data_IF_490900358113
#
_entry.id   IF_490900358113
#
_cell.length_a   1.000
_cell.length_b   1.000
_cell.length_c   1.000
_cell.angle_alpha   90.00
_cell.angle_beta   90.00
_cell.angle_gamma   90.00
#
_symmetry.space_group_name_H-M   'P 1'
#
loop_
_entity.id
_entity.type
_entity.pdbx_description
1 polymer ?
#
# COMPACT_ATOMS: atom_id res chain seq x y z
N UNK A 1 -87.27 -6.05 -25.99
CA UNK A 1 -86.44 -6.50 -24.79
C UNK A 1 -86.00 -5.56 -24.25
N UNK A 2 -86.23 -4.91 -23.29
CA UNK A 2 -86.30 -4.19 -21.51
C UNK A 2 -85.65 -4.80 -20.73
N UNK A 3 -85.29 -4.31 -19.91
CA UNK A 3 -85.95 -3.02 -19.31
C UNK A 3 -85.20 -2.41 -18.08
N UNK A 4 -85.13 -1.03 -17.49
CA UNK A 4 -85.13 -0.85 -15.92
C UNK A 4 -84.13 -0.90 -15.36
N UNK A 5 -83.79 -0.41 -14.08
CA UNK A 5 -84.27 1.32 -13.74
C UNK A 5 -83.14 2.05 -12.74
N UNK A 6 -83.49 2.90 -12.49
CA UNK A 6 -83.12 3.38 -11.31
C UNK A 6 -83.44 3.30 -9.72
N UNK A 7 -82.22 4.08 -8.94
CA UNK A 7 -82.79 3.97 -7.73
C UNK A 7 -81.71 4.15 -6.44
N UNK A 8 -81.25 5.54 -6.34
CA UNK A 8 -81.82 6.73 -4.97
C UNK A 8 -81.27 5.55 -3.96
N UNK A 9 -80.49 6.49 -3.17
CA UNK A 9 -80.72 7.40 -1.90
C UNK A 9 -79.38 8.54 -1.32
N UNK A 10 -80.17 9.64 -0.66
CA UNK A 10 -79.91 10.58 -0.14
C UNK A 10 -79.83 9.72 1.64
N UNK A 11 -78.93 10.13 2.18
CA UNK A 11 -79.02 11.68 2.67
C UNK A 11 -77.67 11.75 4.11
N UNK A 12 -77.42 12.91 4.25
CA UNK A 12 -77.18 13.82 5.70
C UNK A 12 -76.56 13.16 6.61
N UNK A 13 -75.19 14.36 6.65
CA UNK A 13 -74.78 15.10 8.19
C UNK A 13 -73.76 14.92 8.54
N UNK A 14 -73.38 16.03 9.30
CA UNK A 14 -72.37 16.43 10.85
C UNK A 14 -70.71 15.73 10.55
N UNK A 15 -70.05 16.94 10.05
CA UNK A 15 -69.51 17.90 11.22
C UNK A 15 -68.51 16.80 12.27
N UNK A 16 -67.42 17.48 12.50
CA UNK A 16 -66.21 17.54 13.89
C UNK A 16 -65.57 18.34 13.45
N UNK A 17 -64.83 19.00 14.42
CA UNK A 17 -63.47 19.70 14.04
C UNK A 17 -62.67 19.01 14.87
N UNK A 18 -61.30 19.13 14.52
CA UNK A 18 -60.20 19.35 15.20
C UNK A 18 -58.50 19.35 14.93
N UNK A 19 -58.42 20.51 15.73
CA UNK A 19 -57.24 21.06 15.84
C UNK A 19 -55.80 20.81 14.67
N UNK A 20 -55.79 21.93 14.52
CA UNK A 20 -54.01 22.17 14.04
C UNK A 20 -53.07 22.28 14.97
N UNK A 21 -52.12 21.60 15.03
CA UNK A 21 -51.24 21.46 16.15
C UNK A 21 -49.68 22.47 15.48
N UNK A 22 -48.99 22.87 16.55
CA UNK A 22 -48.19 24.43 15.96
C UNK A 22 -46.89 23.32 14.93
N UNK A 23 -46.64 24.06 14.67
CA UNK A 23 -45.28 23.72 13.24
C UNK A 23 -44.50 24.52 14.18
N UNK A 24 -43.17 23.09 14.58
CA UNK A 24 -41.97 23.94 15.62
C UNK A 24 -41.29 24.23 14.62
N UNK A 25 -39.90 25.50 15.21
CA UNK A 25 -38.76 25.72 13.91
C UNK A 25 -38.13 24.53 14.09
N UNK A 26 -37.64 24.72 12.59
CA UNK A 26 -36.04 23.53 11.68
C UNK A 26 -34.88 24.69 12.83
N UNK A 27 -34.19 23.64 13.19
CA UNK A 27 -33.10 23.65 13.55
C UNK A 27 -32.13 23.04 12.74
N UNK A 28 -31.00 23.67 11.68
CA UNK A 28 -30.62 23.38 11.19
C UNK A 28 -29.02 23.37 11.43
N UNK A 29 -28.72 22.47 12.42
CA UNK A 29 -27.67 21.55 12.88
C UNK A 29 -26.77 21.10 11.59
N UNK A 30 -25.63 22.77 11.33
CA UNK A 30 -24.66 22.08 10.24
C UNK A 30 -24.15 21.23 10.74
N UNK A 31 -24.14 19.82 10.56
CA UNK A 31 -23.32 18.50 10.43
C UNK A 31 -21.63 18.44 10.35
N UNK A 32 -21.19 18.91 11.19
CA UNK A 32 -19.52 18.62 10.57
C UNK A 32 -19.67 17.11 10.68
N UNK A 33 -18.85 16.62 8.93
CA UNK A 33 -19.05 15.45 8.37
C UNK A 33 -17.51 14.98 9.28
N UNK A 34 -17.56 14.78 10.75
CA UNK A 34 -16.57 14.00 11.46
C UNK A 34 -16.60 12.81 10.42
N UNK A 35 -15.68 12.76 9.56
CA UNK A 35 -14.75 11.46 9.22
C UNK A 35 -14.35 9.98 10.29
N UNK A 36 -15.29 9.18 10.52
CA UNK A 36 -14.64 8.03 11.02
C UNK A 36 -13.15 8.11 11.45
N UNK A 37 -12.59 8.33 11.99
CA UNK A 37 -11.05 7.77 12.24
C UNK A 37 -10.75 6.27 12.00
N UNK A 38 -11.31 6.08 11.06
CA UNK A 38 -10.85 4.28 11.10
C UNK A 38 -9.22 4.10 11.19
N UNK A 39 -9.05 3.52 12.20
CA UNK A 39 -7.41 3.40 12.69
C UNK A 39 -6.98 2.91 11.35
N UNK A 40 -5.75 3.54 10.34
CA UNK A 40 -4.94 2.90 9.25
C UNK A 40 -4.80 1.88 9.73
N UNK A 41 -4.95 0.58 8.24
CA UNK A 41 -4.94 -0.71 8.66
C UNK A 41 -3.33 -0.87 7.75
N UNK A 42 -2.47 -0.70 8.98
CA UNK A 42 -0.74 -0.66 8.41
C UNK A 42 -0.43 -2.03 7.82
N UNK A 43 0.46 -1.67 6.31
CA UNK A 43 1.10 -2.53 5.73
C UNK A 43 2.36 -2.39 5.32
N UNK A 44 2.88 -3.66 6.06
CA UNK A 44 4.18 -3.66 5.69
C UNK A 44 4.45 -4.16 4.22
N UNK A 45 5.30 -3.24 3.04
CA UNK A 45 5.07 -4.34 1.80
C UNK A 45 6.67 -4.34 1.70
N UNK A 46 7.01 -5.32 1.28
CA UNK A 46 8.40 -6.01 1.35
C UNK A 46 8.30 -6.70 -0.25
N UNK A 47 9.74 -5.41 -0.84
CA UNK A 47 9.47 -5.47 -2.69
C UNK A 47 10.85 -6.55 -2.85
N UNK A 48 10.46 -7.57 -3.57
CA UNK A 48 11.76 -7.99 -4.39
C UNK A 48 12.74 -8.41 -3.17
N UNK A 49 12.59 -9.49 -2.45
CA UNK A 49 13.45 -9.64 -1.15
C UNK A 49 13.82 -11.16 -1.58
N UNK A 50 14.14 -11.69 -2.56
CA UNK A 50 14.78 -12.81 -3.06
C UNK A 50 16.44 -12.97 -3.22
N UNK A 51 16.79 -13.86 -2.62
CA UNK A 51 18.26 -14.55 -2.72
C UNK A 51 19.11 -13.97 -3.81
N UNK A 52 18.60 -13.59 -4.63
CA UNK A 52 19.54 -13.32 -5.85
C UNK A 52 20.18 -11.66 -5.60
N UNK A 53 19.37 -10.89 -4.81
CA UNK A 53 19.38 -9.52 -4.64
C UNK A 53 20.28 -9.08 -3.42
N UNK A 54 20.63 -10.16 -2.63
CA UNK A 54 20.87 -10.56 -1.49
C UNK A 54 22.36 -11.34 -1.31
N UNK A 55 22.52 -12.01 -2.11
CA UNK A 55 23.93 -12.73 -2.54
C UNK A 55 24.70 -11.78 -2.00
N UNK A 56 26.67 -11.93 -2.08
CA UNK A 56 27.52 -11.34 -1.96
C UNK A 56 27.90 -10.48 -3.20
N UNK A 57 27.90 -9.58 -3.29
CA UNK A 57 28.97 -9.03 -4.48
C UNK A 57 29.67 -9.32 -5.05
N UNK A 58 29.92 -9.19 -6.52
CA UNK A 58 28.94 -8.61 -7.15
C UNK A 58 27.69 -8.93 -7.97
N UNK A 59 26.98 -10.18 -7.57
CA UNK A 59 26.13 -11.14 -7.66
C UNK A 59 25.07 -9.87 -7.21
N UNK A 60 24.69 -10.17 -5.51
CA UNK A 60 23.53 -8.86 -5.07
C UNK A 60 24.46 -7.45 -5.14
N UNK A 61 23.61 -6.46 -4.89
CA UNK A 61 23.81 -5.12 -4.61
C UNK A 61 24.75 -4.88 -3.43
N UNK A 62 25.39 -3.94 -3.34
CA UNK A 62 27.03 -4.00 -2.56
C UNK A 62 26.62 -3.56 -1.12
N UNK A 63 25.43 -3.60 -0.97
CA UNK A 63 25.07 -3.22 0.50
C UNK A 63 23.99 -4.27 1.02
N UNK A 64 24.35 -5.19 0.40
CA UNK A 64 23.38 -6.55 0.55
C UNK A 64 23.40 -7.20 1.90
N UNK A 65 24.87 -6.97 2.52
CA UNK A 65 24.92 -7.48 4.01
C UNK A 65 24.29 -6.45 4.80
N UNK A 66 24.33 -5.32 4.46
CA UNK A 66 23.45 -4.50 6.01
C UNK A 66 21.94 -4.28 5.59
N UNK A 67 21.70 -4.69 4.35
CA UNK A 67 20.26 -4.54 4.14
C UNK A 67 19.50 -5.54 4.62
N UNK A 68 20.42 -6.73 4.46
CA UNK A 68 19.58 -8.19 5.00
C UNK A 68 19.64 -7.90 5.91
N UNK A 69 19.87 -7.62 7.08
CA UNK A 69 20.18 -7.26 8.48
C UNK A 69 18.71 -6.49 8.80
N UNK A 70 18.83 -5.20 8.20
CA UNK A 70 17.67 -4.31 8.75
C UNK A 70 16.20 -5.16 8.19
N UNK A 71 16.43 -5.47 6.90
CA UNK A 71 15.21 -6.61 6.32
C UNK A 71 14.41 -7.67 7.24
N UNK A 72 15.25 -8.39 8.23
CA UNK A 72 15.33 -9.22 9.06
C UNK A 72 14.81 -8.77 10.01
N UNK A 73 15.41 -7.40 10.94
CA UNK A 73 14.63 -6.71 11.84
C UNK A 73 12.96 -6.36 11.98
N UNK A 74 13.03 -5.51 10.48
CA UNK A 74 11.87 -5.05 10.56
C UNK A 74 10.70 -6.17 10.15
N UNK A 75 11.10 -7.17 9.12
CA UNK A 75 10.26 -8.17 9.21
C UNK A 75 9.38 -9.10 10.82
N UNK A 76 10.61 -9.17 11.74
CA UNK A 76 10.81 -9.42 12.95
C UNK A 76 9.59 -8.06 13.98
N UNK A 77 10.18 -6.95 13.87
CA UNK A 77 9.16 -6.32 14.45
C UNK A 77 7.58 -5.67 14.50
N UNK A 78 7.80 -6.33 12.62
CA UNK A 78 6.19 -6.31 12.26
C UNK A 78 5.65 -7.36 12.81
N UNK A 79 5.76 -8.77 12.57
CA UNK A 79 5.61 -10.10 12.91
C UNK A 79 4.97 -9.64 14.69
N UNK A 80 6.01 -9.51 15.20
CA UNK A 80 6.10 -9.06 16.96
C UNK A 80 5.33 -8.06 16.99
N UNK A 81 4.82 -7.07 16.19
CA UNK A 81 3.62 -5.84 16.82
C UNK A 81 2.59 -6.13 16.92
N UNK A 82 1.85 -4.99 17.37
CA UNK A 82 0.77 -5.28 18.15
C UNK A 82 -0.18 -4.33 18.15
N UNK A 83 -1.27 -4.08 17.40
CA UNK A 83 -2.12 -5.08 16.35
C UNK A 83 -1.21 -5.30 15.54
N UNK A 84 -0.88 -6.33 14.71
CA UNK A 84 0.01 -7.03 13.44
C UNK A 84 -0.40 -5.65 12.34
N UNK A 85 0.78 -5.39 11.42
CA UNK A 85 0.09 -5.17 10.47
C UNK A 85 0.01 -6.15 9.42
N UNK A 86 -0.57 -6.01 8.38
CA UNK A 86 -0.53 -7.40 7.31
C UNK A 86 0.55 -7.24 6.59
N UNK A 87 1.68 -8.40 6.41
CA UNK A 87 2.62 -8.81 5.88
C UNK A 87 1.87 -8.92 4.57
N UNK A 88 2.89 -8.47 3.31
CA UNK A 88 2.94 -8.54 2.06
C UNK A 88 4.20 -8.50 1.25
N UNK A 89 4.76 -10.37 0.79
CA UNK A 89 5.87 -10.43 0.38
C UNK A 89 5.64 -9.87 -1.38
N UNK A 90 6.23 -9.28 -1.88
CA UNK A 90 5.90 -8.89 -3.52
C UNK A 90 7.44 -9.54 -3.97
N UNK A 91 6.99 -10.23 -5.12
CA UNK A 91 8.12 -11.36 -5.61
C UNK A 91 8.65 -10.80 -7.35
N UNK A 92 9.59 -10.58 -7.61
CA UNK A 92 9.55 -10.26 -9.35
C UNK A 92 10.13 -11.53 -10.14
N UNK A 93 9.47 -11.53 -10.70
CA UNK A 93 9.66 -12.70 -11.52
C UNK A 93 9.78 -12.00 -13.41
N UNK A 94 11.13 -12.34 -13.24
CA UNK A 94 12.23 -12.01 -14.37
C UNK A 94 11.69 -12.94 -15.52
N UNK A 95 12.38 -12.58 -16.63
CA UNK A 95 12.49 -13.48 -17.89
C UNK A 95 13.67 -14.69 -18.08
N UNK A 96 13.30 -15.54 -19.00
CA UNK A 96 14.22 -16.65 -18.75
C UNK A 96 15.76 -16.05 -19.31
N UNK A 97 16.89 -16.32 -17.99
CA UNK A 97 18.29 -16.12 -17.88
C UNK A 97 18.37 -15.09 -16.70
N UNK A 98 17.37 -14.12 -16.55
CA UNK A 98 17.29 -13.25 -15.43
C UNK A 98 17.98 -14.39 -13.90
N UNK A 99 18.52 -12.92 -13.15
CA UNK A 99 18.97 -14.06 -11.97
C UNK A 99 17.52 -14.38 -10.74
N UNK A 100 16.50 -13.49 -10.94
CA UNK A 100 15.32 -13.83 -10.66
C UNK A 100 14.16 -14.76 -11.66
N UNK A 101 14.57 -15.27 -13.09
CA UNK A 101 13.78 -16.32 -13.44
C UNK A 101 12.67 -17.22 -12.42
N UNK A 102 11.90 -17.61 -12.28
CA UNK A 102 10.53 -17.92 -11.96
C UNK A 102 11.10 -19.23 -11.34
N UNK A 103 10.96 -19.92 -10.71
CA UNK A 103 11.39 -21.41 -9.95
C UNK A 103 12.72 -21.66 -9.69
N UNK A 104 14.10 -20.67 -9.75
CA UNK A 104 14.85 -20.72 -9.99
C UNK A 104 15.50 -20.41 -8.38
N UNK A 105 16.76 -20.97 -7.92
CA UNK A 105 17.09 -20.74 -6.23
C UNK A 105 17.36 -19.19 -6.43
N UNK A 106 17.31 -18.20 -7.21
CA UNK A 106 17.74 -16.71 -6.89
C UNK A 106 16.44 -16.15 -6.60
N UNK A 107 15.69 -16.91 -7.36
CA UNK A 107 14.32 -16.44 -7.58
C UNK A 107 13.37 -16.22 -6.13
N UNK A 108 13.65 -17.47 -5.57
CA UNK A 108 12.76 -17.73 -4.25
C UNK A 108 13.14 -16.58 -3.02
N UNK A 109 11.68 -15.95 -2.24
CA UNK A 109 12.22 -15.65 -1.31
C UNK A 109 13.18 -15.47 -0.22
N UNK A 110 13.68 -15.00 0.25
CA UNK A 110 14.90 -15.20 1.35
C UNK A 110 14.08 -15.63 2.83
N UNK A 111 13.52 -14.28 3.10
CA UNK A 111 12.43 -14.70 3.59
C UNK A 111 11.28 -15.62 4.00
N UNK A 112 11.04 -16.64 4.52
CA UNK A 112 9.96 -17.34 4.48
C UNK A 112 8.95 -16.87 4.86
N UNK A 113 7.52 -16.74 4.16
CA UNK A 113 6.21 -16.02 4.15
C UNK A 113 5.54 -17.06 5.94
N UNK A 114 5.23 -16.62 6.78
CA UNK A 114 4.19 -16.97 7.84
C UNK A 114 2.84 -17.45 7.47
N UNK A 115 1.98 -18.30 8.08
CA UNK A 115 1.01 -18.27 7.94
C UNK A 115 0.06 -16.86 8.60
N UNK A 116 -0.96 -16.50 7.32
CA UNK A 116 -1.29 -15.16 7.23
C UNK A 116 -0.25 -14.28 6.62
N UNK A 117 0.55 -14.19 5.82
CA UNK A 117 1.49 -13.40 4.99
C UNK A 117 1.54 -13.70 3.45
N UNK A 118 0.93 -12.60 3.25
CA UNK A 118 0.42 -12.76 1.61
C UNK A 118 2.11 -12.66 0.60
N UNK A 119 1.74 -13.29 -0.23
CA UNK A 119 2.92 -13.89 -1.21
C UNK A 119 2.24 -12.92 -2.41
N UNK A 120 2.45 -12.07 -3.84
CA UNK A 120 2.28 -11.58 -4.64
C UNK A 120 3.13 -11.29 -5.72
N UNK A 121 3.31 -12.15 -6.63
CA UNK A 121 4.49 -12.57 -7.96
C UNK A 121 4.07 -11.54 -8.75
N UNK A 122 5.06 -10.76 -8.96
CA UNK A 122 4.96 -9.48 -10.08
C UNK A 122 5.87 -9.48 -11.71
N UNK A 123 5.51 -9.18 -12.22
CA UNK A 123 6.40 -8.79 -13.80
C UNK A 123 6.72 -7.10 -14.34
N UNK A 124 6.23 -6.54 -13.22
CA UNK A 124 6.70 -5.02 -13.85
C UNK A 124 7.47 -4.40 -12.80
N UNK A 125 7.75 -3.61 -12.32
CA UNK A 125 8.62 -2.67 -11.75
C UNK A 125 7.08 -1.98 -10.79
N UNK A 126 6.17 -1.46 -10.91
CA UNK A 126 4.86 -1.19 -10.34
C UNK A 126 4.15 -2.35 -9.95
N UNK A 127 4.58 -2.92 -8.43
CA UNK A 127 4.15 -3.87 -7.94
C UNK A 127 2.11 -3.81 -8.08
N UNK A 128 1.91 -3.04 -8.44
CA UNK A 128 0.08 -3.01 -8.54
C UNK A 128 -0.12 -3.28 -9.84
N UNK A 129 0.97 -2.87 -10.77
CA UNK A 129 0.33 -3.03 -12.56
C UNK A 129 0.33 -4.60 -12.64
N UNK A 130 -0.54 -4.80 -12.69
CA UNK A 130 -1.24 -6.87 -13.73
C UNK A 130 -1.08 -7.05 -12.17
N UNK A 131 -1.13 -6.97 -11.32
CA UNK A 131 -1.16 -8.15 -10.23
C UNK A 131 -2.60 -7.52 -9.10
N UNK A 132 -2.79 -8.57 -7.96
CA UNK A 132 -3.96 -8.56 -7.15
C UNK A 132 -3.84 -7.46 -6.10
N UNK A 133 -2.00 -7.04 -5.98
CA UNK A 133 -1.70 -6.25 -4.77
C UNK A 133 -2.92 -5.25 -4.57
N UNK A 134 -3.87 -4.74 -5.52
CA UNK A 134 -4.49 -3.72 -5.10
C UNK A 134 -6.18 -4.10 -4.23
N UNK A 135 -5.63 -5.19 -4.57
CA UNK A 135 -7.45 -6.05 -3.78
C UNK A 135 -6.87 -5.97 -2.20
N UNK A 136 -5.56 -6.44 -2.10
CA UNK A 136 -4.82 -6.66 -1.29
C UNK A 136 -4.65 -5.42 0.09
N UNK A 137 -4.24 -4.56 -0.85
CA UNK A 137 -3.56 -3.32 -0.35
C UNK A 137 -4.68 -1.99 -0.39
N UNK A 138 -5.83 -1.37 -0.05
CA UNK A 138 -6.80 -0.51 0.33
C UNK A 138 -6.23 0.66 0.14
N UNK A 139 -6.68 1.74 -0.89
CA UNK A 139 -6.23 2.66 -0.60
C UNK A 139 -6.15 3.59 0.50
N UNK A 140 -6.66 3.23 1.49
CA UNK A 140 -7.08 3.98 2.69
C UNK A 140 -5.61 3.13 3.81
N UNK A 141 -4.62 2.18 3.39
CA UNK A 141 -3.60 2.01 4.22
C UNK A 141 -2.68 2.49 4.43
N UNK A 142 -1.79 2.44 4.96
CA UNK A 142 -0.82 3.09 5.43
C UNK A 142 0.63 2.12 5.29
N UNK A 143 1.43 2.25 4.36
CA UNK A 143 2.35 1.46 4.02
C UNK A 143 3.72 1.61 4.04
N UNK A 144 4.26 1.08 4.62
CA UNK A 144 5.60 0.81 5.46
C UNK A 144 6.62 -0.33 4.04
N UNK A 145 7.40 0.59 3.28
CA UNK A 145 8.21 -0.51 2.42
C UNK A 145 9.60 -0.40 2.60
N UNK A 146 9.86 -1.31 2.15
CA UNK A 146 11.65 -1.63 2.17
C UNK A 146 11.81 -2.86 1.33
N UNK A 147 12.83 -2.81 0.83
CA UNK A 147 13.10 -4.16 -0.55
C UNK A 147 14.31 -3.36 -1.57
N UNK A 148 13.97 -4.20 -3.20
CA UNK A 148 14.52 -4.30 -4.20
C UNK A 148 13.32 -3.48 -5.28
N UNK A 149 14.10 -2.91 -6.50
CA UNK A 149 15.64 -1.87 -6.23
C UNK A 149 15.36 -0.30 -6.04
N UNK A 150 15.82 0.57 -5.55
CA UNK A 150 14.97 1.36 -4.89
C UNK A 150 15.13 2.27 -6.84
N UNK A 151 15.74 2.37 -7.43
CA UNK A 151 15.19 3.25 -8.57
C UNK A 151 14.40 2.62 -9.53
N UNK A 152 13.74 1.00 -9.62
CA UNK A 152 13.29 0.98 -9.99
C UNK A 152 11.84 0.30 -9.31
N UNK A 153 11.74 -0.92 -8.85
CA UNK A 153 10.34 -1.18 -7.95
C UNK A 153 9.65 -0.49 -6.62
N UNK A 154 11.08 -0.35 -6.00
CA UNK A 154 10.40 0.72 -4.97
C UNK A 154 9.68 2.10 -5.46
N UNK A 155 10.70 2.35 -6.18
CA UNK A 155 10.34 3.87 -6.48
C UNK A 155 8.76 3.92 -7.43
N UNK A 156 8.88 2.73 -8.37
CA UNK A 156 7.85 3.20 -8.96
C UNK A 156 6.87 2.63 -8.55
N UNK A 157 6.47 1.82 -7.35
CA UNK A 157 5.62 0.82 -6.58
C UNK A 157 4.90 2.17 -5.92
N UNK A 158 6.08 2.68 -4.92
CA UNK A 158 5.66 4.28 -3.88
C UNK A 158 5.18 4.68 -4.58
N UNK A 159 5.61 5.84 -5.96
CA UNK A 159 4.76 6.70 -6.99
C UNK A 159 3.60 6.50 -7.35
N UNK A 160 2.76 4.78 -6.88
CA UNK A 160 1.71 4.82 -7.70
C UNK A 160 0.74 4.59 -6.46
N UNK A 161 1.59 4.09 -5.29
CA UNK A 161 0.49 4.17 -4.14
C UNK A 161 0.47 5.39 -3.87
N UNK A 162 1.33 6.33 -3.85
CA UNK A 162 0.53 7.87 -3.64
C UNK A 162 -0.58 8.21 -4.15
N UNK A 163 -0.25 8.13 -5.77
CA UNK A 163 -1.45 8.49 -6.84
C UNK A 163 -2.46 7.37 -6.32
N UNK A 164 -2.50 6.13 -5.73
CA UNK A 164 -3.86 5.74 -5.45
C UNK A 164 -4.72 6.50 -4.02
N UNK A 165 -3.40 7.27 -3.34
CA UNK A 165 -4.37 7.74 -1.87
C UNK A 165 -3.93 6.85 -0.48
N UNK A 166 -2.70 6.31 -0.74
CA UNK A 166 -1.80 5.98 0.05
C UNK A 166 -0.92 6.73 1.18
N UNK A 167 -0.84 6.67 1.99
CA UNK A 167 0.07 7.30 3.38
C UNK A 167 1.68 6.35 2.99
N UNK A 168 2.28 6.52 2.04
CA UNK A 168 3.25 5.46 2.31
C UNK A 168 4.77 6.31 2.76
N UNK A 169 5.52 4.91 3.84
CA UNK A 169 6.72 5.59 4.20
C UNK A 169 8.00 4.35 3.85
N UNK A 170 8.76 5.06 3.74
CA UNK A 170 10.17 4.33 2.86
C UNK A 170 11.57 3.83 4.22
N UNK A 171 11.39 3.12 4.51
CA UNK A 171 12.93 2.44 5.64
C UNK A 171 13.85 3.10 4.51
N UNK A 172 15.04 4.10 5.08
CA UNK A 172 16.18 4.56 4.69
C UNK A 172 17.00 3.55 5.07
N UNK A 173 18.15 2.68 4.43
CA UNK A 173 19.04 1.52 4.86
C UNK A 173 18.20 0.34 4.66
N UNK A 174 16.85 -0.10 4.38
CA UNK A 174 15.78 -1.48 3.96
C UNK A 174 15.78 -1.20 2.70
N UNK A 175 16.36 -0.38 1.74
CA UNK A 175 16.49 -0.65 0.71
C UNK A 175 18.27 -0.42 -0.32
N UNK A 176 18.22 -0.89 -1.47
CA UNK A 176 19.29 -0.63 -2.15
C UNK A 176 18.94 -0.66 -3.89
N UNK A 177 19.90 -0.43 -4.29
CA UNK A 177 20.46 -0.56 -5.83
C UNK A 177 21.87 -1.60 -6.25
N UNK A 178 22.02 -0.92 -7.37
CA UNK A 178 23.38 -1.54 -7.74
C UNK A 178 24.08 -0.13 -8.55
N UNK A 179 25.59 -0.17 -8.25
CA UNK A 179 26.23 0.73 -9.40
C UNK A 179 25.56 0.71 -10.75
N UNK A 180 25.17 2.37 -11.13
CA UNK A 180 24.74 2.27 -12.31
C UNK A 180 25.75 2.78 -13.02
N UNK A 181 26.07 2.22 -14.60
CA UNK A 181 27.35 2.27 -15.65
C UNK A 181 26.49 3.33 -16.15
N UNK A 182 27.32 4.75 -16.53
CA UNK A 182 26.38 5.74 -16.78
C UNK A 182 27.24 5.73 -18.34
N UNK A 183 26.21 5.64 -19.53
CA UNK A 183 26.51 5.21 -21.15
C UNK A 183 26.66 6.92 -21.60
N UNK A 184 25.96 7.54 -21.21
CA UNK A 184 26.14 9.26 -22.04
C UNK A 184 26.98 9.95 -20.85
N UNK A 185 27.65 11.30 -21.19
CA UNK A 185 28.22 12.23 -21.16
C UNK A 185 29.65 11.79 -20.67
N UNK A 186 30.21 11.01 -21.63
CA UNK A 186 31.63 10.72 -21.56
C UNK A 186 32.01 8.92 -20.27
N UNK A 187 30.81 8.47 -20.10
CA UNK A 187 30.84 7.06 -18.96
C UNK A 187 31.06 7.53 -17.86
N UNK A 188 31.20 6.49 -16.92
CA UNK A 188 31.57 6.13 -15.10
C UNK A 188 30.68 5.64 -14.93
N UNK A 189 30.89 5.52 -13.87
CA UNK A 189 29.79 4.62 -12.62
C UNK A 189 29.51 5.95 -11.67
N UNK A 190 27.87 5.81 -11.35
CA UNK A 190 27.02 6.41 -10.29
C UNK A 190 26.89 4.91 -9.35
N UNK A 191 27.37 5.54 -8.32
CA UNK A 191 27.36 4.54 -6.69
C UNK A 191 26.26 4.35 -6.73
N UNK A 192 26.08 3.04 -6.14
CA UNK A 192 24.43 2.87 -5.54
C UNK A 192 24.04 3.33 -4.73
N UNK A 193 24.76 4.00 -3.71
CA UNK A 193 24.30 4.46 -2.35
C UNK A 193 23.97 6.34 -2.86
N UNK A 194 24.64 6.94 -4.04
CA UNK A 194 24.08 8.42 -4.36
C UNK A 194 22.63 7.97 -5.48
N UNK A 195 22.29 7.11 -5.95
CA UNK A 195 21.45 6.77 -6.73
C UNK A 195 20.46 6.78 -5.62
N UNK A 196 20.28 5.97 -4.43
CA UNK A 196 19.52 5.45 -3.15
C UNK A 196 19.11 7.23 -2.89
N UNK A 197 20.55 8.15 -2.63
CA UNK A 197 20.08 9.10 -1.58
C UNK A 197 19.36 10.53 -2.80
N UNK A 198 19.61 9.90 -4.23
CA UNK A 198 18.24 10.77 -5.39
C UNK A 198 17.36 10.47 -5.05
N UNK A 199 16.98 8.83 -5.21
CA UNK A 199 15.67 8.61 -5.31
C UNK A 199 14.66 8.88 -3.81
N UNK A 200 15.10 8.69 -2.99
CA UNK A 200 14.78 9.28 -1.86
C UNK A 200 14.72 10.36 -1.81
N UNK A 201 15.24 11.58 -2.18
CA UNK A 201 14.94 12.58 -1.87
C UNK A 201 13.73 12.84 -3.03
N UNK A 202 13.72 12.42 -4.26
CA UNK A 202 12.67 12.55 -5.50
C UNK A 202 11.13 11.43 -4.88
N UNK A 203 11.42 10.61 -4.09
CA UNK A 203 9.97 10.43 -3.21
C UNK A 203 9.65 11.14 -1.68
N UNK A 204 10.81 11.54 -1.08
CA UNK A 204 10.06 12.62 -0.34
C UNK A 204 9.33 13.46 -0.61
N UNK A 205 10.33 14.15 -1.76
CA UNK A 205 9.20 15.80 -2.71
C UNK A 205 8.05 15.26 -3.32
N UNK A 206 7.78 13.92 -3.65
CA UNK A 206 6.66 13.63 -4.09
C UNK A 206 5.43 13.31 -2.97
N UNK A 207 6.16 13.00 -1.59
CA UNK A 207 4.81 13.21 -0.69
C UNK A 207 5.34 11.57 0.32
N UNK A 208 6.49 10.97 -0.09
CA UNK A 208 6.76 9.45 0.76
C UNK A 208 7.33 10.09 2.13
N UNK A 209 7.10 9.63 3.02
CA UNK A 209 7.44 9.95 4.73
C UNK A 209 9.29 8.75 4.40
N UNK A 210 10.25 9.63 4.28
CA UNK A 210 11.02 8.98 4.92
C UNK A 210 11.61 8.92 7.12
N UNK A 211 11.86 6.97 6.98
CA UNK A 211 12.02 6.80 8.36
C UNK A 211 13.73 6.44 8.51
N UNK A 212 13.98 6.56 9.36
CA UNK A 212 15.56 5.96 9.54
C UNK A 212 15.31 4.16 10.59
N UNK A 213 16.12 3.01 10.17
CA UNK A 213 16.22 2.16 11.06
C UNK A 213 15.77 2.21 12.65
N UNK A 214 16.83 3.73 13.40
CA UNK A 214 16.16 3.94 14.58
C UNK A 214 15.00 4.19 14.93
N UNK A 215 13.57 4.37 14.29
CA UNK A 215 12.86 4.90 14.16
C UNK A 215 11.57 3.34 14.50
N UNK A 216 12.37 2.35 13.86
CA UNK A 216 11.44 0.93 14.07
C UNK A 216 10.92 0.52 14.87
N UNK A 217 11.02 0.77 16.02
CA UNK A 217 10.41 0.38 17.35
C UNK A 217 9.27 1.01 17.59
N UNK A 218 8.66 2.37 16.74
CA UNK A 218 7.58 3.00 16.77
C UNK A 218 6.85 2.65 15.31
N UNK A 219 7.24 2.04 14.45
CA UNK A 219 6.91 2.09 12.91
C UNK A 219 5.64 1.20 13.17
N UNK A 220 5.59 0.16 14.34
CA UNK A 220 4.35 -0.32 13.76
C UNK A 220 3.65 -0.56 15.30
N UNK A 221 3.73 0.61 16.57
CA UNK A 221 3.02 0.57 17.55
C UNK A 221 1.72 1.37 17.18
N UNK A 222 0.88 1.14 18.29
CA UNK A 222 -0.08 1.70 18.16
C UNK A 222 0.23 3.32 18.39
N UNK A 223 -0.55 4.31 17.42
CA UNK A 223 -0.31 5.81 17.69
C UNK A 223 -2.34 6.35 18.06
#
# INVERSE_FOLDING_TARGET
>A
MATSAASSSVDTSASTSAHAAPLSPSSSATAHHQHPHHKPHRVLLLLDIQVAMLEPPPIGVPASASVRTHLAQILTQARSARPSPLIVHVRNSGDTGDADEPNTPGWELIFAPLAGEVVVDKRKNNAFAGTDLADVVPPTAEIVVAGFQTDYSIRATCSSALSRGNEVLLIKGAHATYDRIEVLHGGGVTPAWRIEAEIEAELEEAGVHLLEMKDLPGIFMDR
#
